data_IF_536247092951
#
_entry.id   IF_536247092951
#
_cell.length_a   1.000
_cell.length_b   1.000
_cell.length_c   1.000
_cell.angle_alpha   90.00
_cell.angle_beta   90.00
_cell.angle_gamma   90.00
#
_symmetry.space_group_name_H-M   'P 1'
#
loop_
_entity.id
_entity.type
_entity.pdbx_description
1 polymer ?
#
# COMPACT_ATOMS: atom_id res chain seq x y z
N UNK A 1 5.59 -9.81 14.47
CA UNK A 1 7.18 -10.47 14.27
C UNK A 1 7.63 -10.18 12.68
N UNK A 2 8.92 -10.35 12.65
CA UNK A 2 9.39 -9.55 11.30
C UNK A 2 9.10 -10.98 10.09
N UNK A 3 8.92 -12.27 10.64
CA UNK A 3 8.34 -13.44 9.82
C UNK A 3 6.62 -12.67 8.59
N UNK A 4 5.96 -11.94 9.57
CA UNK A 4 4.73 -11.29 9.19
C UNK A 4 4.95 -10.30 8.75
N UNK A 5 6.01 -9.11 8.65
CA UNK A 5 6.00 -8.12 7.76
C UNK A 5 6.70 -8.84 6.16
N UNK A 6 7.47 -9.78 6.23
CA UNK A 6 8.09 -10.26 5.45
C UNK A 6 6.89 -10.66 4.27
N UNK A 7 6.22 -11.68 4.73
CA UNK A 7 5.10 -12.36 4.28
C UNK A 7 3.89 -11.00 3.72
N UNK A 8 3.46 -10.80 4.45
CA UNK A 8 2.85 -9.11 4.30
C UNK A 8 3.48 -8.34 3.23
N UNK A 9 4.72 -8.44 2.86
CA UNK A 9 4.94 -7.02 2.01
C UNK A 9 5.27 -7.90 0.63
N UNK A 10 5.39 -9.36 0.86
CA UNK A 10 5.84 -10.24 -0.55
C UNK A 10 4.27 -9.98 -1.01
N UNK A 11 3.05 -10.65 -0.01
CA UNK A 11 1.79 -10.72 -0.54
C UNK A 11 1.27 -9.24 -1.51
N UNK A 12 1.36 -8.34 -0.96
CA UNK A 12 0.74 -7.15 -1.54
C UNK A 12 1.49 -6.84 -2.40
N UNK A 13 2.85 -6.72 -2.62
CA UNK A 13 3.46 -6.60 -4.17
C UNK A 13 2.85 -7.44 -4.88
N UNK A 14 2.80 -8.77 -4.73
CA UNK A 14 2.02 -9.75 -5.42
C UNK A 14 0.32 -9.12 -5.93
N UNK A 15 -0.19 -9.24 -5.02
CA UNK A 15 -1.77 -8.92 -5.27
C UNK A 15 -1.51 -7.29 -6.32
N UNK A 16 -0.37 -6.17 -6.00
CA UNK A 16 -0.05 -5.16 -6.46
C UNK A 16 0.08 -5.34 -8.38
N UNK A 17 0.49 -6.69 -8.54
CA UNK A 17 0.41 -7.35 -9.66
C UNK A 17 0.93 -6.03 -11.04
N UNK A 18 -0.28 -5.65 -11.71
CA UNK A 18 0.25 -4.82 -13.19
C UNK A 18 0.51 -3.22 -12.85
N UNK A 19 -0.46 -2.85 -11.72
CA UNK A 19 -0.77 -1.68 -11.28
C UNK A 19 0.49 -1.38 -10.72
N UNK A 20 1.55 -2.08 -10.22
CA UNK A 20 3.33 -1.79 -9.72
C UNK A 20 4.25 -1.60 -10.70
N UNK A 21 5.29 -1.36 -10.63
CA UNK A 21 6.16 -0.96 -11.65
C UNK A 21 7.19 -2.30 -11.05
N UNK A 22 7.69 -3.06 -11.81
CA UNK A 22 8.87 -3.83 -11.40
C UNK A 22 10.09 -3.39 -10.62
N UNK A 23 10.56 -2.30 -11.20
CA UNK A 23 11.45 -1.14 -11.05
C UNK A 23 10.99 -0.40 -9.53
N UNK A 24 9.63 -0.39 -9.33
CA UNK A 24 9.27 0.73 -7.98
C UNK A 24 9.11 -1.00 -6.78
N UNK A 25 9.03 -1.74 -7.08
CA UNK A 25 8.96 -3.23 -6.13
C UNK A 25 10.18 -3.72 -5.99
N UNK A 26 11.11 -4.15 -7.09
CA UNK A 26 12.46 -4.70 -6.97
C UNK A 26 13.34 -4.66 -5.54
N UNK A 27 13.38 -3.06 -5.19
CA UNK A 27 14.45 -2.82 -4.18
C UNK A 27 13.45 -3.04 -2.83
N UNK A 28 12.13 -3.12 -3.17
CA UNK A 28 11.29 -3.64 -1.22
C UNK A 28 11.39 -4.68 -1.03
N UNK A 29 11.35 -5.80 -2.28
CA UNK A 29 11.59 -7.12 -2.55
C UNK A 29 13.42 -7.85 -2.02
N UNK A 30 14.17 -6.87 -2.14
CA UNK A 30 15.38 -7.10 -2.03
C UNK A 30 15.66 -6.99 -0.36
N UNK A 31 15.13 -5.90 0.08
CA UNK A 31 14.75 -6.02 1.81
C UNK A 31 13.91 -6.27 2.49
N UNK A 32 13.09 -6.96 2.01
CA UNK A 32 12.28 -8.21 2.15
C UNK A 32 13.02 -9.58 2.41
N UNK A 33 13.66 -10.06 1.59
CA UNK A 33 14.36 -11.24 1.15
C UNK A 33 15.75 -10.87 2.52
N UNK A 34 16.47 -9.93 2.30
CA UNK A 34 17.38 -9.44 3.34
C UNK A 34 16.78 -10.05 4.86
N UNK A 35 15.84 -9.00 4.88
CA UNK A 35 14.85 -9.50 6.35
C UNK A 35 14.78 -10.87 6.90
N UNK A 36 14.25 -11.87 5.62
CA UNK A 36 14.13 -13.28 5.76
C UNK A 36 15.30 -13.60 6.21
N UNK A 37 16.70 -13.55 5.75
CA UNK A 37 17.93 -14.03 5.80
C UNK A 37 18.37 -14.02 7.41
N UNK A 38 17.65 -12.82 7.61
CA UNK A 38 18.10 -12.45 8.97
C UNK A 38 17.54 -12.76 10.14
N UNK A 39 16.64 -13.43 9.98
CA UNK A 39 15.10 -14.38 10.61
C UNK A 39 15.28 -16.35 10.58
N UNK A 40 15.84 -16.15 9.32
CA UNK A 40 16.17 -17.86 8.90
C UNK A 40 17.28 -18.36 8.53
N UNK A 41 17.69 -19.26 9.40
CA UNK A 41 18.60 -20.21 8.44
C UNK A 41 18.77 -20.65 7.14
N UNK A 42 19.59 -21.14 6.80
CA UNK A 42 19.84 -22.06 5.63
C UNK A 42 18.56 -23.01 5.35
N UNK A 43 18.22 -23.76 6.23
CA UNK A 43 17.02 -24.77 6.18
C UNK A 43 15.43 -24.12 5.98
N UNK A 44 15.80 -22.79 6.00
CA UNK A 44 14.49 -21.67 6.83
C UNK A 44 13.71 -21.59 7.65
N UNK A 45 14.31 -22.66 8.63
CA UNK A 45 13.95 -22.39 10.40
C UNK A 45 14.26 -21.26 10.76
N UNK A 46 13.12 -20.83 11.61
CA UNK A 46 13.38 -19.49 12.61
C UNK A 46 14.57 -19.65 13.39
N UNK A 47 15.69 -18.81 12.94
CA UNK A 47 16.70 -18.74 14.25
C UNK A 47 16.31 -18.15 15.00
N UNK A 48 16.72 -18.50 16.51
CA UNK A 48 16.72 -18.45 17.96
C UNK A 48 16.85 -17.58 18.40
N UNK A 49 15.98 -16.94 19.12
CA UNK A 49 15.95 -15.30 19.45
C UNK A 49 17.08 -14.78 19.78
N UNK A 50 17.94 -15.40 20.87
CA UNK A 50 19.31 -15.26 21.36
C UNK A 50 20.49 -15.15 20.48
N UNK A 51 20.05 -15.43 19.20
CA UNK A 51 21.23 -15.83 17.93
C UNK A 51 20.74 -14.36 16.91
N UNK A 52 19.21 -14.09 16.78
CA UNK A 52 18.78 -12.86 16.08
C UNK A 52 19.38 -11.28 16.68
N UNK A 53 19.92 -11.11 15.47
CA UNK A 53 20.32 -9.68 15.64
C UNK A 53 18.84 -8.98 15.56
N UNK A 54 18.70 -8.31 16.85
CA UNK A 54 17.02 -7.72 17.03
C UNK A 54 17.06 -6.64 16.80
N UNK A 55 18.39 -5.87 16.77
CA UNK A 55 18.69 -4.21 16.07
C UNK A 55 18.38 -4.51 14.88
N UNK A 56 19.55 -4.99 14.04
CA UNK A 56 19.59 -5.20 12.60
C UNK A 56 18.23 -5.52 12.21
N UNK A 57 17.47 -6.24 12.67
CA UNK A 57 16.30 -6.97 12.26
C UNK A 57 15.38 -5.73 12.36
N UNK A 58 15.01 -4.73 13.09
CA UNK A 58 14.27 -4.10 13.67
C UNK A 58 14.36 -2.60 12.96
N UNK A 59 16.15 -2.30 12.86
CA UNK A 59 16.68 -1.10 11.61
C UNK A 59 16.17 -1.86 10.00
N UNK A 60 15.98 -3.62 9.49
CA UNK A 60 15.65 -3.61 8.60
C UNK A 60 13.88 -3.68 8.27
N UNK A 61 12.87 -3.74 9.57
CA UNK A 61 11.82 -3.30 9.55
C UNK A 61 11.10 -2.42 8.97
N UNK A 62 11.99 -1.30 9.60
CA UNK A 62 11.89 -0.15 9.29
C UNK A 62 11.76 0.24 7.96
N UNK A 63 13.01 -0.01 7.45
CA UNK A 63 13.49 0.32 6.02
C UNK A 63 12.10 -0.59 5.34
N UNK A 64 12.27 -1.66 5.38
CA UNK A 64 10.77 -2.86 4.68
C UNK A 64 9.88 -1.83 4.83
N UNK A 65 9.27 -1.19 5.52
CA UNK A 65 7.88 -0.56 6.08
C UNK A 65 7.55 1.35 5.52
N UNK A 66 8.89 1.53 5.77
CA UNK A 66 9.59 2.52 4.70
C UNK A 66 9.11 3.12 2.95
N UNK A 67 9.83 1.52 2.55
CA UNK A 67 9.35 1.12 1.26
C UNK A 67 8.10 0.76 0.61
N UNK A 68 7.72 0.42 1.83
CA UNK A 68 6.13 -0.42 1.55
C UNK A 68 4.94 0.97 1.71
N UNK A 69 5.44 1.86 2.42
CA UNK A 69 4.56 3.13 2.44
C UNK A 69 5.04 3.83 1.26
N UNK A 70 6.06 3.86 0.15
CA UNK A 70 6.62 4.38 -0.97
C UNK A 70 5.34 3.54 -2.15
N UNK A 71 5.35 2.15 -2.28
CA UNK A 71 4.76 1.73 -2.74
C UNK A 71 3.21 1.81 -2.86
N UNK A 72 2.62 1.81 -1.89
CA UNK A 72 1.27 2.04 -1.61
C UNK A 72 0.48 3.63 -2.02
N UNK A 73 1.85 4.50 -1.36
CA UNK A 73 1.75 5.96 -2.29
C UNK A 73 1.16 6.01 -3.58
N UNK A 74 2.18 5.24 -4.28
CA UNK A 74 2.09 4.69 -6.08
C UNK A 74 0.70 4.16 -6.44
N UNK A 75 0.47 2.96 -5.51
CA UNK A 75 -0.69 2.23 -5.72
C UNK A 75 -1.61 2.91 -5.77
N UNK A 76 -1.76 4.14 -4.44
CA UNK A 76 -3.15 5.03 -4.75
C UNK A 76 -2.82 6.16 -5.77
N UNK A 77 -1.87 6.78 -6.44
CA UNK A 77 -1.64 7.45 -7.53
C UNK A 77 -2.49 6.45 -8.53
N UNK A 78 -1.61 5.48 -8.83
CA UNK A 78 -2.30 4.85 -10.21
C UNK A 78 -4.05 4.70 -10.10
N UNK A 79 -4.18 4.19 -8.71
CA UNK A 79 -5.78 3.76 -8.70
C UNK A 79 -6.65 5.30 -9.13
N UNK A 80 -5.77 6.62 -8.57
CA UNK A 80 -6.54 7.92 -9.01
C UNK A 80 -6.70 8.52 -10.41
N UNK A 81 -5.29 7.86 -10.96
CA UNK A 81 -5.20 7.94 -12.48
C UNK A 81 -6.24 7.09 -12.72
N UNK A 82 -6.70 6.12 -12.78
CA UNK A 82 -7.81 5.28 -13.28
C UNK A 82 -9.12 5.51 -13.08
N UNK A 83 -9.22 6.23 -12.07
CA UNK A 83 -10.56 6.83 -11.89
C UNK A 83 -10.78 8.00 -12.43
N UNK A 84 -9.93 9.04 -12.65
CA UNK A 84 -9.96 10.12 -13.54
C UNK A 84 -10.36 9.94 -15.29
N UNK A 85 -9.59 8.62 -15.33
CA UNK A 85 -9.43 8.52 -16.86
C UNK A 85 -10.93 7.84 -17.50
N UNK A 86 -11.68 6.79 -16.36
CA UNK A 86 -13.45 6.89 -16.02
C UNK A 86 -14.45 7.75 -16.16
N UNK A 87 -13.68 8.82 -15.73
CA UNK A 87 -14.62 9.95 -15.77
C UNK A 87 -14.54 10.91 -17.16
N UNK A 88 -13.40 10.91 -17.67
CA UNK A 88 -13.53 11.80 -18.61
C UNK A 88 -14.19 10.45 -19.91
N UNK A 89 -14.20 9.35 -19.70
CA UNK A 89 -14.87 8.67 -20.69
C UNK A 89 -16.40 8.64 -20.45
N UNK A 90 -16.84 9.09 -19.20
CA UNK A 90 -18.43 9.10 -18.92
C UNK A 90 -18.77 10.34 -19.25
N UNK A 91 -18.17 11.42 -19.52
CA UNK A 91 -18.62 12.68 -19.90
C UNK A 91 -19.48 12.75 -20.62
N UNK A 92 -20.17 12.44 -21.66
CA UNK A 92 -20.92 12.12 -22.30
C UNK A 92 -22.26 11.48 -22.24
N UNK A 93 -22.35 11.77 -20.70
CA UNK A 93 -23.74 11.17 -20.22
C UNK A 93 -24.19 12.43 -18.79
N UNK A 94 -23.87 13.34 -19.37
CA UNK A 94 -25.19 14.41 -18.17
C UNK A 94 -25.32 13.69 -17.04
N UNK A 95 -23.92 14.84 -16.17
CA UNK A 95 -23.91 15.78 -15.38
C UNK A 95 -25.02 16.44 -15.05
N UNK A 96 -26.36 16.45 -14.26
CA UNK A 96 -27.54 17.16 -13.90
C UNK A 96 -26.38 17.90 -12.69
N UNK A 97 -26.20 19.10 -13.05
CA UNK A 97 -26.05 20.29 -11.92
C UNK A 97 -26.90 20.25 -11.31
N UNK A 98 -27.13 19.57 -10.14
CA UNK A 98 -28.44 19.90 -8.97
C UNK A 98 -27.61 21.17 -8.06
N UNK A 99 -28.60 22.21 -9.01
CA UNK A 99 -28.80 23.34 -7.92
C UNK A 99 -29.42 23.04 -7.01
N UNK A 100 -28.75 22.77 -5.82
CA UNK A 100 -29.45 22.27 -4.53
C UNK A 100 -29.95 23.80 -3.72
N UNK A 101 -31.48 23.82 -4.46
CA UNK A 101 -31.77 25.01 -3.97
C UNK A 101 -31.77 24.43 -2.73
N UNK A 102 -31.52 25.10 -1.84
CA UNK A 102 -31.71 25.46 0.15
C UNK A 102 -32.58 26.12 0.31
N UNK A 103 -33.85 25.15 0.24
CA UNK A 103 -34.87 25.53 1.05
C UNK A 103 -34.89 26.01 2.49
N UNK A 104 -34.53 27.20 2.48
CA UNK A 104 -35.21 27.83 3.82
C UNK A 104 -36.53 27.39 4.38
N UNK A 105 -36.26 26.68 4.83
CA UNK A 105 -37.96 26.45 5.57
C UNK A 105 -38.04 27.81 6.44
N UNK A 106 -38.50 28.89 5.78
CA UNK A 106 -39.16 30.12 6.49
C UNK A 106 -40.75 29.23 6.70
N UNK A 107 -41.43 28.87 7.97
CA UNK A 107 -42.92 29.20 7.97
C UNK A 107 -42.72 28.68 9.39
N UNK A 108 -42.62 28.69 10.76
CA UNK A 108 -43.65 28.71 11.56
C UNK A 108 -44.48 29.82 12.68
N UNK A 109 -45.02 30.42 12.04
CA UNK A 109 -45.83 31.93 12.50
C UNK A 109 -46.34 31.19 14.30
N UNK A 110 -46.00 31.79 15.26
CA UNK A 110 -46.76 31.64 16.43
C UNK A 110 -46.42 32.74 17.54
#
# INVERSE_FOLDING_TARGET
>A
MADQIVYQTRKTIEEAGDKLAEDDSAPTLEKVKELEVMIKDDDEKLIDLENLDLAGIQSKIKEVEESMHAISAKLYEAAAAEMASQQEESDDQGVVDADFEVVEDEENEG
#
